data_IF_914477835587
#
_entry.id   IF_914477835587
#
_cell.length_a   1.000
_cell.length_b   1.000
_cell.length_c   1.000
_cell.angle_alpha   90.00
_cell.angle_beta   90.00
_cell.angle_gamma   90.00
#
_symmetry.space_group_name_H-M   'P 1'
#
loop_
_entity.id
_entity.type
_entity.pdbx_description
1 polymer ?
#
# COMPACT_ATOMS: atom_id res chain seq x y z
N UNK A 1 -27.14 -22.25 -21.64
CA UNK A 1 -27.66 -22.14 -20.15
C UNK A 1 -26.80 -22.62 -18.81
N UNK A 2 -26.15 -23.44 -19.15
CA UNK A 2 -25.13 -24.01 -18.17
C UNK A 2 -24.12 -22.91 -17.21
N UNK A 3 -23.59 -22.14 -18.25
CA UNK A 3 -22.65 -20.92 -17.88
C UNK A 3 -23.22 -19.88 -16.78
N UNK A 4 -24.55 -19.45 -17.16
CA UNK A 4 -25.10 -18.94 -16.62
C UNK A 4 -25.36 -19.68 -14.96
N UNK A 5 -25.73 -20.68 -15.18
CA UNK A 5 -26.01 -21.42 -13.94
C UNK A 5 -24.62 -21.70 -13.10
N UNK A 6 -24.10 -21.93 -13.19
CA UNK A 6 -22.31 -22.11 -12.90
C UNK A 6 -21.86 -20.91 -12.38
N UNK A 7 -22.32 -19.57 -12.98
CA UNK A 7 -22.01 -18.61 -12.96
C UNK A 7 -22.80 -17.79 -12.11
N UNK A 8 -23.59 -17.89 -11.63
CA UNK A 8 -25.04 -17.87 -10.07
C UNK A 8 -24.16 -18.50 -9.74
N UNK A 9 -23.86 -19.92 -9.63
CA UNK A 9 -23.92 -20.82 -8.51
C UNK A 9 -22.18 -20.29 -7.48
N UNK A 10 -21.90 -19.69 -8.47
CA UNK A 10 -20.08 -19.07 -8.22
C UNK A 10 -20.25 -17.78 -7.53
N UNK A 11 -21.12 -16.99 -7.81
CA UNK A 11 -21.54 -15.74 -6.96
C UNK A 11 -22.34 -15.82 -6.02
N UNK A 12 -23.15 -16.62 -5.71
CA UNK A 12 -23.72 -17.24 -4.51
C UNK A 12 -22.63 -17.92 -3.77
N UNK A 13 -21.76 -18.75 -3.87
CA UNK A 13 -20.74 -19.07 -2.89
C UNK A 13 -19.64 -18.19 -2.47
N UNK A 14 -19.17 -17.52 -3.43
CA UNK A 14 -18.77 -16.38 -3.07
C UNK A 14 -19.27 -15.47 -2.26
N UNK A 15 -20.62 -14.90 -2.43
CA UNK A 15 -20.95 -14.02 -1.08
C UNK A 15 -21.32 -14.66 0.13
N UNK A 16 -21.46 -16.33 -0.25
CA UNK A 16 -21.70 -16.73 1.58
C UNK A 16 -20.56 -16.88 2.15
N UNK A 17 -19.36 -17.15 1.73
CA UNK A 17 -17.89 -17.90 1.99
C UNK A 17 -16.51 -16.77 2.46
N UNK A 18 -16.82 -16.00 1.26
CA UNK A 18 -16.01 -14.69 1.69
C UNK A 18 -16.55 -13.26 2.81
N UNK A 19 -15.45 -13.15 3.79
CA UNK A 19 -15.84 -12.09 4.50
C UNK A 19 -15.37 -10.38 4.40
N UNK A 20 -16.25 -10.20 4.92
CA UNK A 20 -16.40 -8.48 4.09
C UNK A 20 -15.40 -7.93 4.10
N UNK A 21 -14.28 -7.67 4.54
CA UNK A 21 -12.68 -7.36 4.68
C UNK A 21 -12.32 -7.81 3.72
N UNK A 22 -11.99 -9.19 3.12
CA UNK A 22 -12.11 -9.42 1.46
C UNK A 22 -12.53 -8.79 0.42
N UNK A 23 -14.08 -8.64 0.04
CA UNK A 23 -14.92 -7.89 -0.33
C UNK A 23 -14.52 -7.01 -0.85
N UNK A 24 -14.33 -5.83 0.33
CA UNK A 24 -13.71 -4.43 0.29
C UNK A 24 -12.52 -4.44 -0.93
N UNK A 25 -11.62 -5.59 -0.48
CA UNK A 25 -10.32 -5.42 -0.95
C UNK A 25 -10.50 -6.09 -2.71
N UNK A 26 -11.49 -6.76 -2.66
CA UNK A 26 -11.74 -7.49 -4.13
C UNK A 26 -12.83 -6.10 -4.89
N UNK A 27 -13.82 -5.45 -4.14
CA UNK A 27 -14.47 -4.18 -4.72
C UNK A 27 -13.09 -2.93 -5.26
N UNK A 28 -11.78 -2.87 -4.61
CA UNK A 28 -10.80 -2.15 -4.74
C UNK A 28 -10.10 -2.96 -5.74
N UNK A 29 -9.94 -4.02 -6.02
CA UNK A 29 -8.85 -4.34 -6.89
C UNK A 29 -9.70 -4.12 -8.30
N UNK A 30 -10.82 -4.48 -8.62
CA UNK A 30 -12.30 -4.54 -9.90
C UNK A 30 -12.02 -2.92 -10.22
N UNK A 31 -12.44 -2.23 -9.04
CA UNK A 31 -11.70 -0.55 -9.20
C UNK A 31 -10.81 0.05 -10.17
N UNK A 32 -9.31 -0.55 -9.50
CA UNK A 32 -8.18 -0.49 -10.52
C UNK A 32 -8.34 -0.76 -11.54
N UNK A 33 -8.87 -1.99 -11.86
CA UNK A 33 -9.03 -3.03 -13.13
C UNK A 33 -9.58 -1.81 -14.18
N UNK A 34 -10.81 -1.61 -14.20
CA UNK A 34 -11.81 -0.85 -14.36
C UNK A 34 -10.76 0.46 -15.04
N UNK A 35 -10.45 1.06 -14.03
CA UNK A 35 -9.43 2.44 -14.35
C UNK A 35 -8.36 2.03 -15.57
N UNK A 36 -7.73 0.87 -15.56
CA UNK A 36 -6.46 0.85 -16.38
C UNK A 36 -7.09 0.27 -17.20
N UNK A 37 -8.13 -0.57 -17.69
CA UNK A 37 -8.90 -0.68 -19.02
C UNK A 37 -9.48 1.06 -19.25
N UNK A 38 -10.00 1.73 -18.86
CA UNK A 38 -10.49 2.75 -19.21
C UNK A 38 -9.42 3.54 -19.63
N UNK A 39 -7.80 3.65 -19.01
CA UNK A 39 -6.84 4.25 -19.30
C UNK A 39 -6.23 3.99 -20.79
N UNK A 40 -6.55 2.30 -21.14
CA UNK A 40 -5.82 1.60 -22.12
C UNK A 40 -6.97 2.01 -23.12
N UNK A 41 -8.26 2.40 -23.16
CA UNK A 41 -9.04 2.67 -24.32
C UNK A 41 -9.06 3.66 -24.36
N UNK A 42 -8.78 5.00 -23.65
CA UNK A 42 -8.35 5.92 -23.98
C UNK A 42 -7.23 6.18 -24.59
N UNK A 43 -6.17 5.61 -24.57
CA UNK A 43 -4.95 5.76 -25.11
C UNK A 43 -5.31 5.23 -26.80
N UNK A 44 -6.26 4.45 -27.00
CA UNK A 44 -6.35 3.50 -28.60
C UNK A 44 -7.34 4.88 -29.15
N UNK A 45 -8.16 5.53 -28.52
CA UNK A 45 -8.92 6.19 -29.25
C UNK A 45 -8.21 8.02 -29.57
N UNK A 46 -7.93 8.10 -28.65
CA UNK A 46 -6.58 10.24 -28.33
C UNK A 46 -5.29 9.88 -28.83
N UNK A 47 -5.11 8.69 -28.59
CA UNK A 47 -3.77 8.68 -29.24
C UNK A 47 -2.53 8.26 -28.26
N UNK A 48 -1.07 8.42 -28.03
CA UNK A 48 -0.12 8.20 -27.17
C UNK A 48 0.59 9.36 -26.90
N UNK A 49 0.37 10.85 -26.97
CA UNK A 49 0.07 11.73 -26.45
C UNK A 49 -0.19 12.67 -25.16
N UNK A 50 0.34 12.59 -24.38
CA UNK A 50 2.10 12.76 -23.91
C UNK A 50 2.11 10.96 -23.06
N UNK A 51 3.16 10.28 -23.88
CA UNK A 51 3.42 8.89 -24.12
C UNK A 51 3.98 8.72 -21.84
N UNK A 52 4.85 9.26 -21.91
CA UNK A 52 5.31 9.26 -20.66
C UNK A 52 4.35 9.27 -19.36
N UNK A 53 3.63 10.11 -19.62
CA UNK A 53 2.27 10.28 -18.38
C UNK A 53 1.19 8.83 -18.25
N UNK A 54 0.89 8.97 -19.85
CA UNK A 54 0.64 7.05 -20.29
C UNK A 54 0.69 6.28 -19.59
N UNK A 55 2.11 6.04 -19.74
CA UNK A 55 2.59 4.49 -19.41
C UNK A 55 2.94 4.53 -17.71
N UNK A 56 3.70 6.00 -17.31
CA UNK A 56 3.12 6.42 -16.07
C UNK A 56 1.87 5.95 -15.00
N UNK A 57 0.90 6.58 -15.55
CA UNK A 57 -0.10 6.13 -15.35
C UNK A 57 -0.65 4.49 -15.08
N UNK A 58 -0.42 4.49 -16.01
CA UNK A 58 -0.86 2.49 -16.90
C UNK A 58 -0.47 1.45 -15.99
N UNK A 59 1.75 2.13 -15.74
CA UNK A 59 1.99 1.36 -14.89
C UNK A 59 1.81 1.34 -13.13
N UNK A 60 0.92 2.66 -13.00
CA UNK A 60 0.63 2.74 -11.68
C UNK A 60 -0.34 1.95 -11.28
N UNK A 61 -1.37 1.82 -12.06
CA UNK A 61 -2.57 1.25 -12.27
C UNK A 61 -2.42 -0.65 -11.67
N UNK A 62 -1.54 -0.98 -12.72
CA UNK A 62 -0.95 -2.42 -12.75
C UNK A 62 -0.35 -2.71 -11.48
N UNK A 63 0.74 -1.57 -10.88
CA UNK A 63 1.79 -1.93 -9.55
C UNK A 63 0.38 -2.24 -8.30
N UNK A 64 -0.53 -1.09 -8.45
CA UNK A 64 -1.69 -0.87 -7.15
C UNK A 64 -2.40 -2.28 -7.11
N UNK A 65 -2.69 -2.80 -8.38
CA UNK A 65 -3.99 -4.36 -8.38
C UNK A 65 -2.90 -5.82 -8.10
N UNK A 66 -1.42 -5.45 -8.42
CA UNK A 66 -0.44 -6.35 -8.07
C UNK A 66 -0.41 -6.11 -5.97
N UNK A 67 -0.37 -4.78 -5.13
CA UNK A 67 0.33 -4.73 -4.02
C UNK A 67 -1.05 -5.15 -3.61
N UNK A 68 -2.64 -5.04 -4.12
CA UNK A 68 -4.15 -5.52 -3.43
C UNK A 68 -4.17 -7.03 -3.16
N UNK A 69 -3.63 -7.44 -4.45
CA UNK A 69 -3.70 -8.98 -4.49
C UNK A 69 -2.83 -9.86 -3.87
N UNK A 70 -1.38 -8.82 -3.38
CA UNK A 70 -0.51 -9.79 -2.39
C UNK A 70 -1.26 -9.22 -0.75
N UNK A 71 -1.74 -8.35 -0.88
CA UNK A 71 -2.96 -7.73 0.57
C UNK A 71 -4.00 -8.62 0.59
N UNK A 72 -4.54 -9.29 -0.37
CA UNK A 72 -5.33 -10.05 -0.37
C UNK A 72 -4.57 -11.75 0.06
N UNK A 73 -3.69 -11.73 -0.61
CA UNK A 73 -3.22 -13.34 -0.19
C UNK A 73 -2.81 -13.53 1.75
N UNK A 74 -2.44 -12.39 2.27
CA UNK A 74 -1.52 -12.20 3.31
C UNK A 74 -3.12 -12.15 3.91
N UNK A 75 -4.10 -11.35 4.17
CA UNK A 75 -5.19 -11.17 4.75
C UNK A 75 -6.15 -12.19 4.80
N UNK A 76 -5.77 -13.10 3.71
CA UNK A 76 -6.82 -14.73 4.05
C UNK A 76 -6.97 -15.43 5.05
N UNK A 77 -7.83 -15.60 5.86
CA UNK A 77 -7.83 -16.49 7.28
C UNK A 77 -6.53 -18.05 6.72
N UNK A 78 -7.39 -18.42 5.80
CA UNK A 78 -7.41 -19.68 5.07
C UNK A 78 -5.55 -20.05 4.70
N UNK A 79 -4.75 -18.65 4.28
CA UNK A 79 -3.66 -18.67 4.15
C UNK A 79 -2.59 -18.51 5.55
N UNK A 80 -3.04 -18.09 6.34
CA UNK A 80 -2.11 -18.42 7.79
C UNK A 80 -1.41 -18.75 8.35
N UNK A 81 -1.36 -20.15 7.80
CA UNK A 81 -0.27 -21.19 7.81
C UNK A 81 0.70 -21.10 7.23
N UNK A 82 0.74 -20.52 6.09
CA UNK A 82 2.33 -19.97 5.35
C UNK A 82 2.42 -18.31 5.95
N UNK A 83 1.88 -17.88 6.37
CA UNK A 83 2.31 -16.00 6.68
C UNK A 83 1.75 -15.95 8.16
N UNK A 84 1.76 -17.30 9.06
CA UNK A 84 1.81 -17.40 10.79
C UNK A 84 2.86 -15.97 11.34
N UNK A 85 4.11 -15.86 10.71
CA UNK A 85 4.67 -14.41 11.09
C UNK A 85 4.33 -12.85 11.05
N UNK A 86 3.22 -13.21 9.81
CA UNK A 86 2.98 -11.61 9.20
C UNK A 86 1.48 -11.24 10.03
N UNK A 87 1.77 -10.48 11.09
CA UNK A 87 0.26 -9.63 11.33
C UNK A 87 -0.32 -9.15 9.94
N UNK A 88 -1.72 -8.72 10.27
CA UNK A 88 -2.97 -8.02 9.52
C UNK A 88 -2.52 -6.81 9.52
N UNK A 89 -1.89 -6.35 10.89
CA UNK A 89 -1.68 -4.88 10.69
C UNK A 89 -0.66 -4.28 9.77
N UNK A 90 0.75 -5.42 10.27
CA UNK A 90 1.96 -5.12 9.47
C UNK A 90 1.64 -5.57 7.83
N UNK A 91 0.82 -6.05 7.65
CA UNK A 91 0.60 -6.30 5.69
C UNK A 91 -0.66 -5.10 5.63
N UNK A 92 -0.82 -4.93 6.54
CA UNK A 92 -1.67 -3.37 6.34
C UNK A 92 -1.05 -2.26 5.96
N UNK A 93 0.01 -2.14 6.61
CA UNK A 93 1.22 -1.41 6.81
C UNK A 93 2.25 -1.43 5.20
N UNK A 94 2.62 -2.23 5.40
CA UNK A 94 3.72 -2.74 4.10
C UNK A 94 2.79 -2.08 2.89
N UNK A 95 1.25 -2.22 2.75
CA UNK A 95 0.60 -2.25 1.60
C UNK A 95 0.91 -0.60 1.62
N UNK A 96 0.42 0.01 2.61
CA UNK A 96 0.40 1.68 2.88
C UNK A 96 1.62 2.09 2.42
N UNK A 97 2.67 1.88 3.08
CA UNK A 97 3.72 2.41 2.33
C UNK A 97 4.83 2.26 1.01
N UNK A 98 3.99 0.87 0.38
CA UNK A 98 4.61 0.24 -0.93
C UNK A 98 3.69 1.02 -1.56
N UNK A 99 2.11 1.68 -1.67
CA UNK A 99 1.49 2.57 -2.11
C UNK A 99 1.86 3.82 -2.25
N UNK A 100 2.27 4.12 -1.31
CA UNK A 100 2.92 5.71 -1.08
C UNK A 100 4.09 6.32 -1.73
N UNK A 101 4.74 4.79 -1.74
CA UNK A 101 6.02 5.11 -2.79
C UNK A 101 5.87 4.69 -3.96
N UNK A 102 4.91 4.05 -4.60
CA UNK A 102 4.27 3.79 -5.46
C UNK A 102 3.56 5.32 -6.44
N UNK A 103 2.95 5.94 -5.45
CA UNK A 103 2.37 7.07 -6.27
C UNK A 103 3.38 8.06 -6.12
N UNK A 104 4.65 7.97 -5.12
CA UNK A 104 5.36 8.84 -5.20
C UNK A 104 6.51 8.93 -6.88
N UNK A 105 6.89 7.66 -6.36
CA UNK A 105 7.39 7.55 -8.10
C UNK A 105 6.33 7.91 -9.35
N UNK A 106 5.40 7.72 -8.93
CA UNK A 106 4.62 7.72 -10.40
C UNK A 106 4.36 9.19 -10.59
N UNK A 107 4.02 10.32 -9.69
CA UNK A 107 4.45 11.45 -9.27
C UNK A 107 5.74 11.91 -10.07
N UNK A 108 6.55 10.93 -9.54
CA UNK A 108 8.52 11.68 -9.72
C UNK A 108 8.20 11.26 -10.91
N UNK A 109 8.15 10.15 -12.02
CA UNK A 109 8.26 9.76 -13.32
C UNK A 109 7.63 10.92 -14.20
N UNK A 110 6.32 11.68 -13.80
CA UNK A 110 5.68 12.60 -14.43
C UNK A 110 6.09 14.12 -14.10
N UNK A 111 6.28 14.51 -12.87
CA UNK A 111 6.69 15.45 -11.93
C UNK A 111 8.26 15.62 -12.02
N UNK A 112 9.24 15.05 -12.72
CA UNK A 112 10.68 15.39 -12.88
C UNK A 112 11.70 14.10 -12.97
N UNK A 113 12.45 14.61 -14.17
CA UNK A 113 14.05 14.41 -13.68
C UNK A 113 14.58 14.45 -13.00
N UNK A 114 13.80 15.30 -11.38
CA UNK A 114 14.47 15.21 -10.27
C UNK A 114 13.19 15.07 -8.42
N UNK A 115 12.93 13.81 -8.29
CA UNK A 115 12.46 14.04 -7.20
C UNK A 115 13.56 14.37 -6.35
N UNK A 116 15.01 13.91 -6.21
CA UNK A 116 16.43 14.10 -5.55
C UNK A 116 16.56 15.77 -5.78
N UNK A 117 15.22 16.52 -7.23
CA UNK A 117 15.91 18.08 -5.94
C UNK A 117 14.45 18.45 -5.13
N UNK A 118 13.96 17.92 -4.76
CA UNK A 118 13.03 18.25 -3.80
C UNK A 118 13.60 17.53 -2.76
N UNK A 119 14.24 16.73 -2.40
CA UNK A 119 14.64 15.76 -1.09
C UNK A 119 16.13 16.42 -1.02
N UNK A 120 16.66 17.30 -1.95
CA UNK A 120 18.05 18.24 -2.01
C UNK A 120 17.63 19.15 -1.16
N UNK A 121 17.04 19.93 -1.98
CA UNK A 121 16.37 21.38 -1.30
C UNK A 121 15.97 21.05 -0.32
N UNK A 122 15.18 20.13 0.45
CA UNK A 122 14.72 20.31 1.78
C UNK A 122 15.56 19.45 2.78
N UNK A 123 16.72 19.11 2.44
CA UNK A 123 17.71 18.63 3.26
C UNK A 123 19.01 19.45 3.15
N UNK A 124 18.70 20.90 2.21
CA UNK A 124 19.93 21.71 2.21
C UNK A 124 19.61 23.32 2.63
N UNK A 125 17.82 23.11 3.01
CA UNK A 125 17.46 24.71 3.52
C UNK A 125 17.60 24.11 4.85
N UNK A 126 18.69 25.31 5.88
CA UNK A 126 18.70 25.44 6.97
C UNK A 126 17.53 25.83 7.92
N UNK A 127 16.35 26.54 7.14
CA UNK A 127 15.54 26.83 8.05
C UNK A 127 14.54 25.37 8.29
N UNK A 128 14.30 24.56 7.58
CA UNK A 128 13.54 23.37 8.17
C UNK A 128 13.64 22.45 9.22
N UNK A 129 15.29 22.37 9.23
CA UNK A 129 15.80 21.14 9.88
C UNK A 129 15.27 21.20 11.35
N UNK A 130 14.43 21.68 11.85
CA UNK A 130 14.04 21.57 13.33
C UNK A 130 12.37 20.94 13.24
N UNK A 131 11.92 21.16 12.23
CA UNK A 131 10.49 20.94 11.72
C UNK A 131 10.82 19.54 10.76
N UNK A 132 11.71 19.33 10.31
CA UNK A 132 11.65 17.64 10.12
C UNK A 132 12.47 17.23 11.27
N UNK A 133 13.24 17.37 12.00
CA UNK A 133 13.62 16.88 12.86
C UNK A 133 12.69 16.01 13.96
N UNK A 134 11.82 17.38 14.19
CA UNK A 134 10.54 16.69 15.19
C UNK A 134 9.58 15.98 14.27
N UNK A 135 9.49 15.94 12.68
CA UNK A 135 8.28 14.93 11.80
C UNK A 135 9.44 13.66 11.99
N UNK A 136 10.22 13.46 12.09
CA UNK A 136 11.33 12.71 11.91
C UNK A 136 11.15 11.73 13.06
N UNK A 137 11.53 12.47 14.43
CA UNK A 137 11.47 11.81 15.67
C UNK A 137 10.29 11.38 16.13
N UNK A 138 9.24 11.58 15.89
CA UNK A 138 7.47 11.89 15.48
C UNK A 138 7.40 10.48 15.46
N UNK A 139 7.72 10.05 13.75
CA UNK A 139 7.58 9.25 12.94
C UNK A 139 8.08 7.78 13.64
N UNK A 140 9.21 8.24 14.29
CA UNK A 140 10.37 7.16 14.54
C UNK A 140 10.11 6.49 15.86
N UNK A 141 9.38 7.71 16.61
CA UNK A 141 8.86 6.95 17.90
C UNK A 141 7.51 6.36 17.88
N UNK A 142 6.04 6.99 16.90
CA UNK A 142 5.37 5.90 16.56
C UNK A 142 5.72 4.67 15.89
N UNK A 143 6.59 4.28 15.02
CA UNK A 143 6.86 3.29 14.33
C UNK A 143 7.54 2.36 15.88
N UNK A 144 8.23 2.78 16.47
CA UNK A 144 8.68 2.00 18.22
C UNK A 144 7.58 1.82 18.40
N UNK A 145 6.42 2.39 19.20
CA UNK A 145 5.36 2.40 19.59
C UNK A 145 4.30 1.65 18.47
N UNK A 146 4.28 1.56 17.57
CA UNK A 146 3.09 0.62 16.79
C UNK A 146 3.82 -0.96 16.73
N UNK A 147 5.15 -0.98 16.18
CA UNK A 147 6.16 -2.28 16.12
C UNK A 147 6.48 -3.09 17.05
N UNK A 148 6.14 -2.41 18.46
CA UNK A 148 6.04 -2.99 19.49
C UNK A 148 7.81 -3.57 19.95
N UNK A 149 8.55 -2.41 19.21
CA UNK A 149 10.23 -2.86 18.69
C UNK A 149 11.18 -2.83 20.09
N UNK A 150 11.42 -3.93 20.83
CA UNK A 150 11.64 -4.13 22.29
C UNK A 150 13.13 -3.86 22.53
N UNK A 151 13.83 -4.10 21.08
CA UNK A 151 15.46 -3.54 21.30
C UNK A 151 15.40 -1.85 21.34
N UNK A 152 14.43 -0.67 21.00
CA UNK A 152 14.76 0.69 21.11
C UNK A 152 13.49 1.30 22.26
N UNK A 153 12.35 0.10 22.21
CA UNK A 153 11.19 0.79 23.50
C UNK A 153 11.82 0.72 24.97
N UNK A 154 12.55 -0.77 25.02
CA UNK A 154 12.88 -0.77 26.32
C UNK A 154 13.94 0.35 26.99
N UNK A 155 14.56 1.12 26.43
CA UNK A 155 15.12 2.07 26.90
C UNK A 155 14.56 3.53 26.90
N UNK A 156 13.03 3.34 26.66
CA UNK A 156 12.32 4.42 27.28
C UNK A 156 11.74 4.53 28.41
N UNK A 157 11.55 5.23 29.58
CA UNK A 157 12.10 4.94 30.94
C UNK A 157 10.07 5.25 30.98
N UNK A 158 9.47 5.78 29.65
CA UNK A 158 7.93 5.98 30.18
C UNK A 158 7.27 4.67 29.67
N UNK A 159 7.85 4.05 28.51
CA UNK A 159 7.30 2.53 28.61
C UNK A 159 7.79 1.02 28.93
N UNK A 160 8.42 1.54 29.71
CA UNK A 160 8.98 0.40 30.83
C UNK A 160 7.96 -0.46 31.65
N UNK A 161 6.60 -0.16 31.48
CA UNK A 161 5.58 -0.92 31.70
C UNK A 161 5.28 -2.33 30.99
N UNK A 162 5.53 -1.60 29.45
CA UNK A 162 4.87 -2.47 28.51
C UNK A 162 6.00 -3.25 28.20
N UNK A 163 7.14 -3.76 28.57
CA UNK A 163 8.17 -4.54 28.49
C UNK A 163 8.92 -5.37 29.69
N UNK A 164 8.15 -5.22 30.82
CA UNK A 164 8.48 -5.55 32.10
C UNK A 164 7.92 -7.19 32.90
N UNK A 165 7.08 -7.65 31.61
CA UNK A 165 6.42 -8.77 31.78
C UNK A 165 6.95 -10.57 30.88
N UNK A 166 8.15 -10.10 30.51
CA UNK A 166 9.01 -11.12 29.60
C UNK A 166 10.18 -11.10 29.64
N UNK A 167 10.73 -11.06 31.85
CA UNK A 167 11.85 -11.49 32.00
C UNK A 167 11.32 -13.05 32.61
#
# INVERSE_FOLDING_TARGET
>A
MQAVQVLKKLLDDYMKTTPERLKIIDAYMLYILLTGIIQFIYCLIVGTFPFNSFLSGFISTVTCFVLASCLRMQVNDENKAEFSHISTERAFAEFIFAHAVLHLLSMGLTMYMRPLRLVKNSLTNPVYYPTYGAYGATAFLLAVYFCDWKTVGQYIPLWNKRYRTDQ
#
